data_IF_923452257765
#
_entry.id   IF_923452257765
#
_cell.length_a   1.000
_cell.length_b   1.000
_cell.length_c   1.000
_cell.angle_alpha   90.00
_cell.angle_beta   90.00
_cell.angle_gamma   90.00
#
_symmetry.space_group_name_H-M   'P 1'
#
loop_
_entity.id
_entity.type
_entity.pdbx_description
1 polymer ?
#
# COMPACT_ATOMS: atom_id res chain seq x y z
N UNK A 1 7.78 -35.09 20.04
CA UNK A 1 7.41 -36.24 20.77
C UNK A 1 6.12 -36.24 21.10
N UNK A 2 4.96 -36.99 20.07
CA UNK A 2 3.84 -37.42 20.40
C UNK A 2 3.57 -38.18 21.19
N UNK A 3 2.97 -38.36 22.33
CA UNK A 3 2.54 -39.78 23.56
C UNK A 3 1.21 -39.71 23.11
N UNK A 4 1.00 -41.38 22.85
CA UNK A 4 -0.28 -41.93 22.44
C UNK A 4 -1.36 -42.14 23.96
N UNK A 5 -1.95 -41.31 24.06
CA UNK A 5 -3.13 -42.52 25.10
C UNK A 5 -4.91 -42.47 24.19
N UNK A 6 -5.08 -43.40 24.65
CA UNK A 6 -6.00 -44.18 23.93
C UNK A 6 -7.30 -43.42 23.46
N UNK A 7 -8.22 -43.84 22.06
CA UNK A 7 -9.27 -43.52 21.81
C UNK A 7 -10.32 -42.90 22.85
N UNK A 8 -9.89 -41.52 22.32
CA UNK A 8 -11.35 -40.37 22.52
C UNK A 8 -10.24 -39.24 20.75
N UNK A 9 -10.85 -38.93 20.55
CA UNK A 9 -10.93 -37.85 19.12
C UNK A 9 -9.53 -37.40 18.82
N UNK A 10 -8.99 -36.99 18.11
CA UNK A 10 -7.82 -36.11 17.52
C UNK A 10 -8.47 -34.57 18.13
N UNK A 11 -7.89 -34.10 19.38
CA UNK A 11 -8.66 -32.77 19.54
C UNK A 11 -7.40 -32.36 18.68
N UNK A 12 -7.15 -31.73 17.27
CA UNK A 12 -6.35 -30.84 17.36
C UNK A 12 -6.60 -29.45 17.72
N UNK A 13 -5.46 -28.88 18.33
CA UNK A 13 -5.64 -27.59 18.90
C UNK A 13 -6.04 -26.56 18.03
N UNK A 14 -7.07 -25.87 17.67
CA UNK A 14 -7.37 -24.84 16.84
C UNK A 14 -6.97 -23.98 17.70
N UNK A 15 -5.50 -23.66 16.98
CA UNK A 15 -4.53 -22.37 17.45
C UNK A 15 -5.38 -21.18 16.25
N UNK A 16 -6.35 -21.14 16.29
CA UNK A 16 -7.08 -19.95 15.55
C UNK A 16 -7.20 -19.26 16.72
N UNK A 17 -6.30 -18.07 16.70
CA UNK A 17 -6.25 -16.99 18.02
C UNK A 17 -6.98 -16.44 17.57
N UNK A 18 -8.15 -16.12 18.35
CA UNK A 18 -9.43 -16.05 18.12
C UNK A 18 -9.60 -14.12 18.33
N UNK A 19 -8.69 -13.77 17.14
CA UNK A 19 -8.77 -12.34 17.01
C UNK A 19 -10.29 -11.45 17.08
N UNK A 20 -11.44 -12.19 17.42
CA UNK A 20 -12.52 -11.35 18.04
C UNK A 20 -12.02 -10.31 18.02
N UNK A 21 -11.67 -9.13 17.00
CA UNK A 21 -12.01 -7.45 16.89
C UNK A 21 -12.08 -6.58 15.46
N UNK A 22 -12.52 -7.18 15.06
CA UNK A 22 -12.82 -6.39 13.93
C UNK A 22 -12.84 -4.32 13.79
N UNK A 23 -13.72 -4.29 15.18
CA UNK A 23 -13.61 -3.04 15.31
C UNK A 23 -12.53 -2.13 15.88
N UNK A 24 -11.68 -3.24 16.99
CA UNK A 24 -10.40 -2.87 17.43
C UNK A 24 -9.12 -2.57 16.08
N UNK A 25 -8.99 -3.37 15.01
CA UNK A 25 -8.81 -2.91 13.78
C UNK A 25 -8.89 -1.78 12.86
N UNK A 26 -10.64 -1.68 12.97
CA UNK A 26 -11.32 -0.60 11.79
C UNK A 26 -10.13 0.37 11.57
N UNK A 27 -9.95 1.28 12.80
CA UNK A 27 -9.70 2.45 12.69
C UNK A 27 -8.19 2.40 12.22
N UNK A 28 -7.39 1.22 11.81
CA UNK A 28 -5.94 1.49 11.64
C UNK A 28 -6.21 1.26 9.86
N UNK A 29 -7.16 0.23 9.49
CA UNK A 29 -7.93 -0.29 8.47
C UNK A 29 -8.07 1.14 7.34
N UNK A 30 -8.78 1.84 8.04
CA UNK A 30 -9.37 3.03 7.21
C UNK A 30 -8.19 4.04 6.99
N UNK A 31 -7.50 4.14 8.61
CA UNK A 31 -6.18 5.22 8.42
C UNK A 31 -5.30 4.75 7.12
N UNK A 32 -5.05 3.47 7.00
CA UNK A 32 -4.02 2.58 5.91
C UNK A 32 -4.34 2.78 4.85
N UNK A 33 -5.80 2.88 4.46
CA UNK A 33 -6.23 2.79 3.05
C UNK A 33 -6.48 4.59 2.90
N UNK A 34 -6.39 5.28 3.73
CA UNK A 34 -6.45 6.43 3.67
C UNK A 34 -5.13 7.16 2.81
N UNK A 35 -4.25 6.71 4.13
CA UNK A 35 -3.02 6.86 3.59
C UNK A 35 -2.41 6.20 1.51
N UNK A 36 -2.91 5.26 1.55
CA UNK A 36 -2.71 4.38 -0.32
C UNK A 36 -3.42 5.60 -0.73
N UNK A 37 -4.50 6.17 -0.73
CA UNK A 37 -5.12 7.12 -1.53
C UNK A 37 -4.66 8.07 -1.38
N UNK A 38 -4.10 9.08 -0.33
CA UNK A 38 -3.38 10.12 -0.50
C UNK A 38 -2.24 10.01 -1.21
N UNK A 39 -1.35 9.04 -0.98
CA UNK A 39 0.20 8.78 -2.11
C UNK A 39 -0.45 8.53 -3.38
N UNK A 40 -1.58 7.57 -3.87
CA UNK A 40 -2.38 7.51 -5.48
C UNK A 40 -2.28 8.64 -5.77
N UNK A 41 -3.60 9.68 -4.81
CA UNK A 41 -3.57 11.01 -5.26
C UNK A 41 -2.32 11.92 -5.57
N UNK A 42 -1.18 11.80 -5.00
CA UNK A 42 0.07 13.00 -4.98
C UNK A 42 0.88 12.06 -6.47
N UNK A 43 0.78 11.00 -6.50
CA UNK A 43 1.51 10.55 -7.39
C UNK A 43 0.64 10.77 -8.91
N UNK A 44 -0.72 10.79 -8.72
CA UNK A 44 -1.56 11.27 -9.71
C UNK A 44 -1.67 12.27 -10.50
N UNK A 45 -1.19 13.34 -9.48
CA UNK A 45 -1.15 15.05 -9.46
C UNK A 45 -0.02 15.35 -10.36
N UNK A 46 1.10 14.37 -9.97
CA UNK A 46 2.61 15.07 -10.89
C UNK A 46 2.32 14.37 -12.62
N UNK A 47 1.40 13.54 -13.17
CA UNK A 47 1.01 12.92 -14.42
C UNK A 47 0.54 14.75 -15.15
N UNK A 48 1.75 14.71 -16.13
CA UNK A 48 0.83 15.28 -17.28
C UNK A 48 0.53 14.69 -18.69
N UNK A 49 -0.30 14.67 -19.13
CA UNK A 49 -1.14 13.78 -19.98
C UNK A 49 -0.23 14.70 -21.35
N UNK A 50 0.80 14.40 -22.36
CA UNK A 50 1.30 14.82 -23.56
C UNK A 50 0.61 13.66 -24.52
N UNK A 51 0.31 14.65 -25.78
CA UNK A 51 -0.04 14.40 -27.02
C UNK A 51 0.96 14.27 -27.85
N UNK A 52 1.43 12.48 -28.05
CA UNK A 52 2.71 12.70 -29.11
C UNK A 52 2.32 12.05 -30.03
N UNK A 53 2.82 11.74 -30.98
CA UNK A 53 2.64 11.03 -32.51
C UNK A 53 3.50 9.99 -32.26
N UNK A 54 2.96 8.80 -32.59
CA UNK A 54 3.71 7.55 -32.32
C UNK A 54 4.95 7.88 -33.74
N UNK A 55 6.22 7.45 -33.70
CA UNK A 55 6.91 7.77 -35.29
C UNK A 55 6.72 6.36 -35.87
N UNK A 56 6.87 6.62 -36.91
CA UNK A 56 6.19 5.67 -38.43
C UNK A 56 5.11 5.49 -37.98
N UNK A 57 3.50 6.08 -37.15
CA UNK A 57 2.48 5.52 -37.17
C UNK A 57 1.56 6.96 -37.42
N UNK A 58 0.12 6.79 -37.75
CA UNK A 58 -1.02 7.58 -37.97
C UNK A 58 -1.36 8.08 -36.76
N UNK A 59 -1.25 7.05 -35.64
CA UNK A 59 -1.77 7.35 -34.63
C UNK A 59 -1.06 7.84 -33.47
N UNK A 60 -1.94 8.67 -32.83
CA UNK A 60 -1.90 9.72 -31.48
C UNK A 60 -1.98 8.97 -30.34
N UNK A 61 -1.14 9.60 -29.34
CA UNK A 61 -1.38 8.93 -27.95
C UNK A 61 -0.61 9.63 -26.98
N UNK A 62 -1.61 9.72 -26.15
CA UNK A 62 -1.19 10.48 -24.62
C UNK A 62 -0.46 9.68 -23.89
N UNK A 63 0.96 10.19 -23.47
CA UNK A 63 1.79 9.36 -22.89
C UNK A 63 1.69 10.29 -21.74
N UNK A 64 1.83 9.85 -19.99
CA UNK A 64 2.00 10.32 -19.22
C UNK A 64 3.68 11.05 -19.30
N UNK A 65 3.49 12.29 -18.83
CA UNK A 65 5.00 13.00 -18.40
C UNK A 65 5.11 13.29 -16.73
N UNK A 66 5.83 12.82 -16.19
CA UNK A 66 6.00 13.41 -14.87
C UNK A 66 6.42 14.55 -14.45
N UNK A 67 6.14 15.62 -13.64
CA UNK A 67 6.34 16.72 -13.37
C UNK A 67 7.62 16.89 -12.43
N UNK A 68 7.75 15.93 -11.88
CA UNK A 68 8.71 15.73 -10.92
C UNK A 68 9.30 14.44 -10.82
N UNK A 69 10.74 13.84 -10.34
CA UNK A 69 11.21 12.44 -10.18
C UNK A 69 10.49 12.06 -8.79
N UNK A 70 9.01 11.47 -9.34
CA UNK A 70 8.18 10.42 -8.26
C UNK A 70 9.55 9.32 -8.29
N UNK A 71 10.51 8.68 -8.84
CA UNK A 71 10.50 7.80 -7.85
C UNK A 71 12.27 7.79 -7.21
N UNK A 72 12.36 9.37 -7.54
CA UNK A 72 13.77 9.41 -6.76
C UNK A 72 13.96 9.26 -5.01
N UNK A 73 14.62 8.94 -4.65
CA UNK A 73 14.93 8.82 -3.17
C UNK A 73 14.50 9.83 -2.21
N UNK A 74 15.08 11.02 -3.14
CA UNK A 74 14.65 12.28 -2.41
C UNK A 74 13.57 12.58 -2.18
N UNK A 75 12.35 12.28 -3.39
CA UNK A 75 11.42 12.66 -3.54
C UNK A 75 10.13 11.21 -2.46
N UNK A 76 10.46 10.10 -2.66
CA UNK A 76 10.29 9.18 -1.59
C UNK A 76 10.36 9.37 0.14
N UNK A 77 11.44 9.77 0.21
CA UNK A 77 11.97 10.50 1.63
C UNK A 77 11.22 11.71 1.90
N UNK A 78 11.06 12.44 1.17
CA UNK A 78 10.25 13.73 1.40
C UNK A 78 8.60 13.44 1.65
N UNK A 79 7.90 12.63 0.73
CA UNK A 79 6.49 11.79 0.81
C UNK A 79 6.30 11.15 2.28
N UNK A 80 7.36 10.36 2.44
CA UNK A 80 7.35 9.50 3.95
C UNK A 80 6.91 10.53 4.99
N UNK A 81 7.97 11.51 5.09
CA UNK A 81 8.13 12.36 5.73
C UNK A 81 6.86 13.48 6.12
N UNK A 82 6.20 13.18 4.91
CA UNK A 82 4.98 14.05 5.04
C UNK A 82 3.83 13.20 5.78
N UNK A 83 4.14 12.08 4.96
CA UNK A 83 2.63 11.25 6.12
C UNK A 83 3.05 11.06 7.07
N UNK A 84 4.11 10.91 7.72
CA UNK A 84 4.42 10.13 8.94
C UNK A 84 3.85 11.89 10.53
N UNK A 85 3.46 13.08 9.91
CA UNK A 85 3.22 13.54 11.04
C UNK A 85 1.97 13.62 10.93
N UNK A 86 1.08 13.09 10.27
CA UNK A 86 -0.37 12.64 11.07
C UNK A 86 -0.93 11.55 10.94
N UNK A 87 0.31 10.44 11.76
CA UNK A 87 0.41 9.24 11.46
C UNK A 87 0.29 8.63 13.15
N UNK A 88 -1.35 8.25 14.02
CA UNK A 88 -0.94 7.74 14.90
C UNK A 88 -0.53 6.31 15.10
N UNK A 89 0.10 5.62 14.46
CA UNK A 89 0.13 4.14 14.29
C UNK A 89 1.26 4.04 13.76
N UNK A 90 1.89 2.52 14.17
CA UNK A 90 3.24 2.59 13.34
C UNK A 90 3.75 2.59 12.29
N UNK A 91 4.68 3.09 12.22
CA UNK A 91 5.94 4.05 11.12
C UNK A 91 5.89 2.70 10.10
N UNK A 92 6.29 1.69 10.29
CA UNK A 92 6.11 0.62 8.90
C UNK A 92 4.75 0.56 8.36
N UNK A 93 3.35 0.78 8.45
CA UNK A 93 2.26 0.59 8.18
C UNK A 93 2.35 1.68 6.82
N UNK A 94 3.04 2.86 7.03
CA UNK A 94 3.19 3.94 6.15
C UNK A 94 4.48 3.31 5.03
N UNK A 95 5.37 2.64 5.58
CA UNK A 95 6.31 2.37 4.53
C UNK A 95 5.64 1.00 3.67
N UNK A 96 4.87 0.27 4.38
CA UNK A 96 3.79 -0.68 3.31
C UNK A 96 2.77 -0.06 2.52
N UNK A 97 2.56 1.44 2.82
CA UNK A 97 1.55 2.13 2.27
C UNK A 97 1.90 2.51 1.15
N UNK A 98 3.17 2.96 1.16
CA UNK A 98 3.94 3.55 0.30
C UNK A 98 4.20 2.21 -1.12
N UNK A 99 4.98 0.99 -0.70
CA UNK A 99 4.90 0.06 -1.31
C UNK A 99 3.42 -0.33 -2.13
N UNK A 100 2.96 -0.31 -1.60
CA UNK A 100 1.06 -0.62 -2.12
C UNK A 100 1.00 0.53 -3.47
N UNK A 101 0.48 1.45 -2.90
CA UNK A 101 0.44 2.19 -3.50
C UNK A 101 1.58 2.43 -5.54
N UNK A 102 2.83 2.71 -4.86
CA UNK A 102 3.59 2.26 -6.01
C UNK A 102 3.88 0.88 -7.02
N UNK A 103 3.12 0.18 -6.24
CA UNK A 103 2.28 -1.46 -7.11
C UNK A 103 1.23 -1.19 -7.98
N UNK A 104 0.80 -0.11 -7.29
CA UNK A 104 -0.46 0.02 -8.63
C UNK A 104 -0.49 1.02 -9.42
N UNK A 105 0.48 1.79 -8.95
CA UNK A 105 0.98 2.78 -10.28
C UNK A 105 1.97 2.78 -11.01
#
# INVERSE_FOLDING_TARGET
>A
MCAHKGSQGVQCAENSLKHESGEELLPLLLAHRDVVNRILEELWSHIEWKKRKLPGKKQWRLLPKYKVDIHSGKYKKKLRESLLQEWPYAAHWVDSAIKTAYSIF
#
